data_IF_404640162931
#
_entry.id   IF_404640162931
#
_cell.length_a   1.000
_cell.length_b   1.000
_cell.length_c   1.000
_cell.angle_alpha   90.00
_cell.angle_beta   90.00
_cell.angle_gamma   90.00
#
_symmetry.space_group_name_H-M   'P 1'
#
loop_
_entity.id
_entity.type
_entity.pdbx_description
1 polymer ?
#
# COMPACT_ATOMS: atom_id res chain seq x y z
N UNK A 1 17.47 -19.29 -25.07
CA UNK A 1 16.45 -19.39 -24.63
C UNK A 1 16.30 -18.55 -22.99
N UNK A 2 16.13 -17.14 -22.88
CA UNK A 2 16.51 -16.14 -21.93
C UNK A 2 15.74 -15.64 -21.22
N UNK A 3 16.03 -15.42 -19.94
CA UNK A 3 14.93 -15.39 -19.01
C UNK A 3 14.32 -13.95 -18.95
N UNK A 4 14.66 -12.89 -20.04
CA UNK A 4 14.35 -11.96 -20.21
C UNK A 4 13.57 -11.38 -20.84
N UNK A 5 12.74 -12.33 -21.74
CA UNK A 5 11.73 -12.45 -22.81
C UNK A 5 10.16 -12.54 -21.61
N UNK A 6 9.77 -12.43 -20.43
CA UNK A 6 9.35 -12.90 -19.18
C UNK A 6 8.86 -11.62 -18.60
N UNK A 7 9.85 -11.00 -18.53
CA UNK A 7 9.44 -9.70 -17.96
C UNK A 7 8.74 -8.77 -19.02
N UNK A 8 9.18 -8.86 -20.39
CA UNK A 8 8.54 -7.79 -21.01
C UNK A 8 7.54 -8.23 -21.76
N UNK A 9 6.63 -9.82 -21.73
CA UNK A 9 5.74 -10.19 -21.96
C UNK A 9 4.63 -9.61 -20.54
N UNK A 10 4.98 -9.62 -19.07
CA UNK A 10 4.19 -9.02 -18.34
C UNK A 10 3.42 -7.42 -18.63
N UNK A 11 4.12 -6.43 -19.41
CA UNK A 11 4.39 -5.49 -19.47
C UNK A 11 3.12 -4.64 -20.90
N UNK A 12 3.56 -6.08 -21.76
CA UNK A 12 2.27 -6.21 -23.10
C UNK A 12 1.20 -6.50 -23.44
N UNK A 13 0.73 -7.04 -21.95
CA UNK A 13 -0.89 -7.19 -21.81
C UNK A 13 -1.65 -6.19 -21.96
N UNK A 14 -2.45 -5.86 -22.83
CA UNK A 14 -3.10 -4.62 -23.35
C UNK A 14 -3.44 -3.96 -22.08
N UNK A 15 -3.10 -3.11 -22.09
CA UNK A 15 -2.97 -2.25 -20.97
C UNK A 15 -4.75 -1.98 -20.42
N UNK A 16 -5.21 -2.39 -18.99
CA UNK A 16 -6.61 -2.20 -18.79
C UNK A 16 -7.34 -1.10 -19.42
N UNK A 17 -8.17 -0.55 -19.62
CA UNK A 17 -9.06 0.74 -20.00
C UNK A 17 -9.11 1.27 -18.43
N UNK A 18 -8.77 2.34 -18.60
CA UNK A 18 -9.36 3.18 -17.04
C UNK A 18 -10.66 3.01 -16.88
N UNK A 19 -11.71 2.53 -17.59
CA UNK A 19 -13.04 1.88 -16.87
C UNK A 19 -13.19 0.75 -16.66
N UNK A 20 -12.18 -0.39 -16.87
CA UNK A 20 -12.13 -1.78 -16.36
C UNK A 20 -11.06 -2.04 -14.98
N UNK A 21 -10.34 -0.62 -14.94
CA UNK A 21 -9.73 -0.24 -13.47
C UNK A 21 -10.95 0.09 -12.65
N UNK A 22 -11.67 0.83 -13.04
CA UNK A 22 -12.77 2.24 -12.24
C UNK A 22 -13.26 0.95 -11.70
N UNK A 23 -13.81 -0.12 -12.59
CA UNK A 23 -15.24 -1.20 -12.27
C UNK A 23 -14.36 -2.25 -11.48
N UNK A 24 -12.95 -2.91 -11.31
CA UNK A 24 -12.51 -3.41 -10.32
C UNK A 24 -11.73 -2.84 -9.07
N UNK A 25 -11.64 -1.26 -8.98
CA UNK A 25 -11.83 -0.74 -7.88
C UNK A 25 -12.97 -0.70 -7.12
N UNK A 26 -14.44 -0.58 -7.92
CA UNK A 26 -15.29 -0.14 -7.11
C UNK A 26 -16.01 -2.30 -6.85
N UNK A 27 -15.54 -2.96 -6.81
CA UNK A 27 -15.58 -4.51 -6.54
C UNK A 27 -14.95 -4.58 -5.13
N UNK A 28 -13.71 -4.24 -4.98
CA UNK A 28 -12.92 -4.13 -4.08
C UNK A 28 -13.76 -4.35 -2.73
N UNK A 29 -12.98 -5.29 -1.64
CA UNK A 29 -13.75 -4.80 -0.16
C UNK A 29 -12.83 -4.48 0.73
N UNK A 30 -12.72 -3.13 0.27
CA UNK A 30 -11.75 -2.00 0.67
C UNK A 30 -12.35 -0.89 1.16
N UNK A 31 -12.00 0.17 2.30
CA UNK A 31 -12.74 0.97 2.52
C UNK A 31 -13.06 2.36 1.74
N UNK A 32 -14.19 3.04 1.96
CA UNK A 32 -14.30 4.24 1.17
C UNK A 32 -12.65 5.10 0.77
N UNK A 33 -12.21 5.41 1.73
CA UNK A 33 -10.45 5.99 1.08
C UNK A 33 -9.69 5.64 0.33
N UNK A 34 -9.86 3.75 0.93
CA UNK A 34 -8.68 3.33 0.04
C UNK A 34 -9.22 3.04 -1.24
N UNK A 35 -10.49 3.21 -1.99
CA UNK A 35 -11.15 3.55 -2.90
C UNK A 35 -11.06 4.39 -3.65
N UNK A 36 -10.63 5.82 -3.34
CA UNK A 36 -10.33 6.94 -3.44
C UNK A 36 -9.48 7.06 -3.53
N UNK A 37 -7.66 6.50 -2.96
CA UNK A 37 -6.41 6.68 -3.29
C UNK A 37 -6.27 5.58 -4.44
N UNK A 38 -6.84 4.79 -4.24
CA UNK A 38 -6.88 3.73 -5.78
C UNK A 38 -7.39 4.70 -7.23
N UNK A 39 -8.49 5.36 -6.88
CA UNK A 39 -8.94 6.58 -7.97
C UNK A 39 -7.96 7.58 -8.38
N UNK A 40 -7.49 7.64 -7.36
CA UNK A 40 -6.32 9.14 -7.28
C UNK A 40 -5.27 8.60 -7.84
N UNK A 41 -4.82 7.07 -7.92
CA UNK A 41 -3.46 6.17 -8.54
C UNK A 41 -4.10 6.04 -9.88
N UNK A 42 -5.30 6.11 -10.24
CA UNK A 42 -5.79 5.49 -11.85
C UNK A 42 -6.18 7.05 -12.71
N UNK A 43 -5.97 8.34 -11.88
CA UNK A 43 -5.45 9.32 -12.80
C UNK A 43 -4.41 9.96 -12.70
N UNK A 44 -3.23 8.96 -12.43
CA UNK A 44 -1.91 9.78 -13.01
C UNK A 44 -1.44 9.42 -13.75
N UNK A 45 -0.84 10.15 -14.99
CA UNK A 45 -0.08 10.51 -15.69
C UNK A 45 1.03 11.03 -15.71
N UNK A 46 2.42 10.50 -15.80
CA UNK A 46 3.75 11.03 -16.36
C UNK A 46 4.07 11.07 -17.56
N UNK A 47 5.00 12.41 -17.54
CA UNK A 47 5.40 12.69 -19.12
C UNK A 47 6.70 12.65 -18.86
N UNK A 48 7.30 11.37 -19.93
CA UNK A 48 9.00 11.24 -19.74
C UNK A 48 9.35 11.52 -21.16
N UNK A 49 10.65 12.57 -21.28
CA UNK A 49 11.12 12.82 -22.71
C UNK A 49 9.97 13.05 -24.01
N UNK A 50 8.84 14.03 -23.59
CA UNK A 50 7.49 14.34 -24.64
C UNK A 50 6.36 13.03 -24.81
N UNK A 51 6.70 12.00 -23.93
CA UNK A 51 5.57 10.73 -24.03
C UNK A 51 4.93 10.93 -22.91
N UNK A 52 3.55 11.17 -23.03
CA UNK A 52 2.68 10.72 -21.23
C UNK A 52 2.93 9.19 -21.56
N UNK A 53 2.92 8.75 -20.45
CA UNK A 53 2.71 7.39 -19.97
C UNK A 53 1.77 7.15 -18.90
N UNK A 54 0.57 6.33 -18.94
CA UNK A 54 -0.13 6.13 -18.04
C UNK A 54 0.13 5.34 -16.81
N UNK A 55 1.17 5.75 -15.71
CA UNK A 55 1.76 4.73 -15.22
C UNK A 55 0.51 4.34 -13.83
N UNK A 56 -0.36 5.38 -13.41
CA UNK A 56 -1.48 5.14 -12.84
C UNK A 56 -1.59 3.72 -12.96
N UNK A 57 -2.60 3.92 -14.70
CA UNK A 57 -2.93 2.26 -14.63
C UNK A 57 -2.38 0.97 -15.11
N UNK A 58 -0.60 1.41 -14.95
CA UNK A 58 0.10 0.04 -14.61
C UNK A 58 0.43 -0.58 -13.28
N UNK A 59 0.40 0.30 -12.39
CA UNK A 59 0.47 0.21 -11.03
C UNK A 59 -0.47 -0.41 -10.60
N UNK A 60 -1.86 -0.07 -11.03
CA UNK A 60 -2.90 -0.37 -10.35
C UNK A 60 -2.85 -2.18 -11.27
N UNK A 61 -3.09 -2.38 -12.38
CA UNK A 61 -2.89 -3.44 -13.17
C UNK A 61 -2.04 -4.20 -12.12
N UNK A 62 -0.51 -4.21 -12.13
CA UNK A 62 0.13 -4.39 -11.51
C UNK A 62 -0.62 -4.97 -9.75
N UNK A 63 -1.10 -3.81 -8.77
CA UNK A 63 -1.32 -4.28 -7.95
C UNK A 63 -2.72 -5.35 -7.72
N UNK A 64 -3.43 -5.53 -8.86
CA UNK A 64 -4.43 -6.78 -8.99
C UNK A 64 -3.71 -7.98 -9.04
N UNK A 65 -2.88 -8.19 -10.19
CA UNK A 65 -2.24 -9.27 -10.24
C UNK A 65 -1.43 -9.80 -9.16
N UNK A 66 -1.25 -8.74 -8.03
CA UNK A 66 -0.24 -9.28 -7.18
C UNK A 66 -1.83 -10.05 -5.79
N UNK A 67 -2.89 -9.13 -5.71
CA UNK A 67 -4.21 -9.39 -4.95
C UNK A 67 -4.21 -11.33 -5.55
N UNK A 68 -4.59 -11.31 -6.68
CA UNK A 68 -4.86 -12.05 -7.23
C UNK A 68 -3.99 -13.64 -7.12
N UNK A 69 -2.88 -13.31 -7.14
CA UNK A 69 -1.32 -13.85 -6.92
C UNK A 69 -1.41 -14.35 -5.25
N UNK A 70 -1.54 -13.60 -4.62
CA UNK A 70 -1.41 -13.70 -2.81
C UNK A 70 -2.56 -13.32 -1.80
N UNK A 71 -3.38 -14.19 -2.31
CA UNK A 71 -4.71 -13.67 -1.78
C UNK A 71 -5.08 -13.78 0.12
N UNK A 72 -3.59 -14.13 0.54
CA UNK A 72 -3.84 -14.10 1.92
C UNK A 72 -2.77 -13.25 2.71
N UNK A 73 -2.39 -12.36 1.38
CA UNK A 73 -1.91 -11.10 2.06
C UNK A 73 -2.85 -9.68 2.10
N UNK A 74 -3.24 -9.18 3.06
CA UNK A 74 -3.89 -7.80 3.09
C UNK A 74 -3.52 -7.03 2.13
N UNK A 75 -4.17 -6.56 1.55
CA UNK A 75 -4.34 -5.51 0.57
C UNK A 75 -3.76 -3.86 1.12
N UNK A 76 -3.66 -3.24 1.97
CA UNK A 76 -2.71 -2.81 1.98
C UNK A 76 -1.29 -3.16 2.52
N UNK A 77 -0.84 -4.10 2.80
CA UNK A 77 0.32 -5.15 2.74
C UNK A 77 0.67 -4.70 1.38
N UNK A 78 0.32 -5.35 0.39
CA UNK A 78 0.33 -4.81 -1.23
C UNK A 78 0.39 -3.61 -1.77
N UNK A 79 -0.27 -2.99 -1.55
CA UNK A 79 -0.08 -1.51 -1.58
C UNK A 79 1.28 -1.05 -0.99
N UNK A 80 1.24 -1.30 0.47
CA UNK A 80 2.09 -0.38 0.64
C UNK A 80 3.98 -1.09 0.18
N UNK A 81 3.96 -2.30 -0.41
CA UNK A 81 5.11 -2.82 -1.34
C UNK A 81 5.13 -2.40 -2.48
N UNK A 82 4.26 -2.38 -3.39
CA UNK A 82 3.96 -1.69 -4.97
C UNK A 82 4.37 -0.24 -4.55
N UNK A 83 3.99 0.74 -3.65
CA UNK A 83 3.96 1.98 -3.29
C UNK A 83 5.67 2.39 -3.35
N UNK A 84 6.12 1.72 -2.32
CA UNK A 84 7.55 1.46 -1.56
C UNK A 84 8.42 1.39 -2.82
N UNK A 85 8.27 0.54 -3.69
CA UNK A 85 9.13 0.25 -4.41
C UNK A 85 9.35 1.08 -5.76
N UNK A 86 8.05 1.58 -6.01
CA UNK A 86 8.04 2.84 -6.50
C UNK A 86 9.07 3.94 -6.60
N UNK A 87 9.01 4.35 -5.40
CA UNK A 87 9.45 5.64 -4.98
C UNK A 87 10.73 5.34 -4.89
N UNK A 88 11.54 4.18 -4.08
CA UNK A 88 12.81 3.61 -4.52
C UNK A 88 13.26 3.33 -5.70
N UNK A 89 12.73 3.37 -6.87
CA UNK A 89 12.84 2.87 -8.09
C UNK A 89 13.19 4.40 -9.67
N UNK A 90 12.24 5.27 -8.52
CA UNK A 90 12.31 6.58 -9.68
C UNK A 90 12.64 7.89 -8.89
N UNK A 91 13.21 8.94 -8.86
CA UNK A 91 13.58 10.06 -7.97
C UNK A 91 12.69 10.69 -7.94
N UNK A 92 12.03 10.89 -9.77
CA UNK A 92 11.00 12.08 -10.47
C UNK A 92 9.76 11.21 -9.88
N UNK A 93 9.08 10.17 -9.88
CA UNK A 93 7.92 9.90 -9.31
C UNK A 93 7.73 10.04 -8.01
N UNK A 94 8.49 10.28 -7.15
CA UNK A 94 7.96 10.77 -5.29
C UNK A 94 7.71 12.49 -5.65
N UNK A 95 7.28 12.96 -6.62
CA UNK A 95 6.94 13.90 -6.70
C UNK A 95 5.22 14.14 -7.28
N UNK A 96 5.26 12.93 -8.39
CA UNK A 96 3.73 13.31 -8.39
C UNK A 96 3.20 12.15 -7.91
N UNK A 97 3.85 11.15 -7.04
CA UNK A 97 3.15 10.27 -6.46
C UNK A 97 2.85 10.61 -4.46
N UNK A 98 4.05 11.20 -4.45
CA UNK A 98 4.27 12.08 -3.05
C UNK A 98 3.40 12.47 -2.84
N UNK A 99 2.06 13.10 -2.90
CA UNK A 99 0.90 13.70 -2.32
C UNK A 99 -0.04 12.67 -2.09
N UNK A 100 -0.04 11.38 -2.70
CA UNK A 100 -1.03 10.49 -2.74
C UNK A 100 -0.44 9.34 -1.55
N UNK A 101 0.86 9.43 -1.71
CA UNK A 101 1.70 8.60 -1.50
C UNK A 101 2.16 8.39 -0.07
N UNK A 102 3.00 9.78 0.42
CA UNK A 102 2.50 10.66 1.94
C UNK A 102 2.01 10.00 2.74
N UNK A 103 0.59 10.46 3.16
CA UNK A 103 -0.18 9.93 4.14
C UNK A 103 -0.46 8.30 4.70
N UNK A 104 -0.32 7.48 3.49
CA UNK A 104 -0.01 6.03 3.42
C UNK A 104 0.45 6.07 4.11
N UNK A 105 1.96 6.25 3.74
CA UNK A 105 3.61 5.78 4.57
C UNK A 105 3.50 6.48 5.71
N UNK A 106 3.22 7.62 6.13
CA UNK A 106 2.74 8.04 7.39
C UNK A 106 1.96 7.12 8.58
N UNK A 107 0.81 7.15 7.87
CA UNK A 107 -0.16 6.18 8.91
C UNK A 107 0.82 4.53 8.67
N UNK A 108 1.12 4.27 8.05
CA UNK A 108 1.72 2.70 7.86
C UNK A 108 3.36 2.74 8.89
N UNK A 109 3.72 3.78 8.68
CA UNK A 109 5.16 4.13 9.48
C UNK A 109 4.77 4.16 11.31
N UNK A 110 3.91 5.19 11.09
CA UNK A 110 2.66 5.25 12.50
C UNK A 110 2.91 4.18 13.45
N UNK A 111 1.79 2.66 12.54
CA UNK A 111 1.10 1.90 12.67
C UNK A 111 2.46 0.69 12.80
N UNK A 112 3.28 0.54 12.10
CA UNK A 112 4.68 0.07 12.09
C UNK A 112 5.16 0.35 13.61
N UNK A 113 5.41 1.65 13.82
CA UNK A 113 6.11 2.12 14.99
C UNK A 113 5.60 1.87 16.34
N UNK A 114 3.96 2.12 16.31
CA UNK A 114 3.72 1.68 17.32
C UNK A 114 3.23 -0.24 17.72
N UNK A 115 3.10 -0.59 16.95
CA UNK A 115 3.67 -2.43 16.75
C UNK A 115 5.27 -2.73 17.81
N UNK A 116 5.70 -1.93 16.93
CA UNK A 116 7.16 -1.92 17.34
C UNK A 116 7.32 -1.95 18.85
N UNK A 117 7.08 -0.67 19.32
CA UNK A 117 6.71 -0.32 20.89
C UNK A 117 5.83 -0.59 21.59
N UNK A 118 4.72 -1.75 21.33
CA UNK A 118 3.74 -2.25 22.21
C UNK A 118 5.02 -3.59 22.79
N UNK A 119 5.64 -4.16 20.98
CA UNK A 119 6.72 -5.83 21.40
C UNK A 119 7.65 -4.98 22.34
N UNK A 120 7.94 -4.04 22.77
CA UNK A 120 9.28 -3.07 23.67
C UNK A 120 8.54 -3.77 24.99
N UNK A 121 10.04 -4.28 25.53
CA UNK A 121 10.09 -4.79 26.96
C UNK A 121 9.64 -3.67 28.16
N UNK A 122 9.95 -2.47 28.11
CA UNK A 122 9.48 -1.80 29.31
C UNK A 122 8.65 -0.90 29.36
N UNK A 123 7.31 -1.37 27.82
CA UNK A 123 6.30 -0.80 27.76
C UNK A 123 5.17 -1.61 28.22
N UNK A 124 5.79 -2.87 27.71
CA UNK A 124 4.85 -3.96 28.23
C UNK A 124 5.11 -4.44 29.87
N UNK A 125 6.43 -4.43 30.12
CA UNK A 125 6.52 -3.78 32.41
C UNK A 125 5.42 -2.52 33.14
N UNK A 126 5.29 -1.41 31.77
CA UNK A 126 4.17 -0.30 32.53
C UNK A 126 3.42 -0.66 32.11
N UNK A 127 2.65 -1.35 31.19
CA UNK A 127 1.23 -1.68 31.10
C UNK A 127 1.01 -2.99 32.46
N UNK A 128 1.99 -4.11 32.50
CA UNK A 128 1.54 -4.88 33.20
C UNK A 128 1.64 -4.58 34.77
N UNK A 129 2.55 -3.25 35.45
CA UNK A 129 2.15 -2.67 36.71
C UNK A 129 0.98 -1.82 36.57
N UNK A 130 0.60 -1.10 36.04
CA UNK A 130 -1.00 -0.53 35.78
C UNK A 130 -1.76 -1.63 35.94
N UNK A 131 -1.90 -2.86 35.07
CA UNK A 131 -2.79 -4.06 35.51
C UNK A 131 -2.73 -4.38 37.06
N UNK A 132 -1.65 -4.81 37.62
CA UNK A 132 -1.48 -5.01 38.62
C UNK A 132 -2.19 -4.22 39.40
N UNK A 133 -2.36 -2.64 39.67
CA UNK A 133 -2.35 -1.70 40.32
C UNK A 133 -3.73 -1.42 40.21
N UNK A 134 -4.62 -1.99 38.85
CA UNK A 134 -6.65 -1.91 39.06
C UNK A 134 -6.97 -3.39 39.43
N UNK A 135 -6.02 -4.60 39.58
CA UNK A 135 -6.63 -5.51 40.03
C UNK A 135 -6.59 -5.19 41.62
N UNK A 136 -5.49 -4.73 42.11
CA UNK A 136 -5.64 -4.63 43.33
C UNK A 136 -6.77 -3.85 44.15
N UNK A 137 -6.94 -2.83 43.16
CA UNK A 137 -8.15 -2.10 43.41
C UNK A 137 -9.30 -2.22 43.24
N UNK A 138 -9.78 -3.35 42.49
CA UNK A 138 -10.84 -4.14 42.77
C UNK A 138 -10.86 -5.21 43.95
N UNK A 139 -9.93 -6.05 44.21
CA UNK A 139 -9.86 -6.71 45.20
C UNK A 139 -10.38 -6.30 46.71
N UNK A 140 -10.04 -4.62 46.81
CA UNK A 140 -11.30 -4.17 48.41
C UNK A 140 -12.40 -3.79 48.11
N UNK A 141 -13.17 -4.30 47.08
CA UNK A 141 -14.21 -3.73 47.04
C UNK A 141 -15.00 -4.88 47.05
#
# INVERSE_FOLDING_TARGET
MTMNDDANSLVLESMPTKRVLRDRIDRLSVSADGKALLNDLLEMAIEVGGRIIDAGRRILAFIFDLVERFPNTTFGVIVALVVSTLIASIPLLGLVLGPLLSPLLLAFGLAAGAIADLKDAPLRARVGALERHFASATHHA
#
